data_IF_231504570072
#
_entry.id   IF_231504570072
#
_cell.length_a   1.000
_cell.length_b   1.000
_cell.length_c   1.000
_cell.angle_alpha   90.00
_cell.angle_beta   90.00
_cell.angle_gamma   90.00
#
_symmetry.space_group_name_H-M   'P 1'
#
loop_
_entity.id
_entity.type
_entity.pdbx_description
1 polymer ?
#
# COMPACT_ATOMS: atom_id res chain seq x y z
N UNK A 1 23.42 10.90 -85.15
CA UNK A 1 24.90 10.65 -85.17
C UNK A 1 25.51 9.78 -84.33
N UNK A 2 26.59 8.84 -84.72
CA UNK A 2 27.30 7.91 -84.13
C UNK A 2 26.76 7.22 -82.73
N UNK A 3 26.40 5.58 -82.82
CA UNK A 3 27.04 5.25 -83.57
C UNK A 3 27.14 3.48 -82.68
N UNK A 4 27.06 2.60 -83.45
CA UNK A 4 26.86 1.14 -83.17
C UNK A 4 28.30 0.61 -82.18
N UNK A 5 27.40 -0.43 -81.45
CA UNK A 5 28.16 -1.58 -81.02
C UNK A 5 27.85 -3.17 -81.10
N UNK A 6 28.45 -3.90 -81.82
CA UNK A 6 27.74 -5.44 -82.13
C UNK A 6 27.70 -5.94 -80.77
N UNK A 7 26.74 -7.06 -80.65
CA UNK A 7 26.93 -8.35 -79.95
C UNK A 7 28.66 -9.00 -80.40
N UNK A 8 29.08 -9.47 -79.48
CA UNK A 8 30.23 -10.91 -79.40
C UNK A 8 29.16 -11.97 -78.73
N UNK A 9 28.74 -13.14 -80.30
CA UNK A 9 28.46 -14.35 -79.80
C UNK A 9 29.99 -14.80 -79.83
N UNK A 10 30.53 -15.65 -78.83
CA UNK A 10 31.72 -16.57 -78.84
C UNK A 10 31.59 -17.78 -78.09
N UNK A 11 30.89 -18.74 -78.68
CA UNK A 11 31.21 -20.03 -78.35
C UNK A 11 32.85 -20.33 -78.51
N UNK A 12 33.57 -21.07 -76.74
CA UNK A 12 34.71 -21.55 -76.65
C UNK A 12 34.33 -22.36 -75.71
N UNK A 13 34.20 -23.45 -76.25
CA UNK A 13 34.33 -24.94 -75.67
C UNK A 13 35.97 -25.03 -75.02
N UNK A 14 35.98 -24.90 -73.81
CA UNK A 14 37.24 -24.99 -72.93
C UNK A 14 37.25 -26.72 -72.56
N UNK A 15 37.71 -27.43 -73.57
CA UNK A 15 38.53 -28.67 -73.52
C UNK A 15 38.96 -28.80 -72.08
N UNK A 16 37.77 -29.90 -71.32
CA UNK A 16 38.21 -30.80 -70.20
C UNK A 16 39.53 -31.52 -70.51
N UNK A 17 40.60 -31.79 -70.17
CA UNK A 17 41.63 -32.73 -70.29
C UNK A 17 40.82 -34.09 -69.75
N UNK A 18 40.85 -34.90 -70.59
CA UNK A 18 40.43 -36.70 -70.20
C UNK A 18 41.65 -36.86 -70.34
N UNK A 19 42.23 -37.32 -68.87
CA UNK A 19 43.50 -38.55 -68.91
C UNK A 19 42.47 -39.52 -68.34
N UNK A 20 42.38 -40.43 -69.73
CA UNK A 20 41.93 -41.81 -69.76
C UNK A 20 43.57 -42.76 -69.08
N UNK A 21 43.28 -43.28 -67.80
CA UNK A 21 43.92 -44.35 -67.61
C UNK A 21 43.25 -45.48 -67.17
N UNK A 22 43.07 -46.67 -67.64
CA UNK A 22 42.44 -47.59 -67.63
C UNK A 22 42.57 -47.97 -66.25
N UNK A 23 41.47 -48.43 -65.71
CA UNK A 23 41.31 -50.17 -64.94
C UNK A 23 42.38 -49.92 -63.38
N UNK A 24 41.46 -49.05 -61.89
CA UNK A 24 41.44 -49.83 -61.15
C UNK A 24 40.38 -48.67 -60.32
N UNK A 25 38.99 -49.03 -60.21
CA UNK A 25 38.24 -48.08 -59.44
C UNK A 25 38.97 -48.64 -57.55
N UNK A 26 39.53 -47.41 -57.48
CA UNK A 26 40.13 -47.46 -56.05
C UNK A 26 38.89 -48.11 -55.05
N UNK A 27 39.26 -49.34 -54.96
CA UNK A 27 38.51 -50.27 -54.33
C UNK A 27 39.18 -50.12 -52.38
N UNK A 28 38.53 -48.94 -52.00
CA UNK A 28 39.39 -49.10 -50.11
C UNK A 28 39.44 -50.23 -49.17
N UNK A 29 40.37 -50.53 -49.30
CA UNK A 29 40.53 -51.86 -47.83
C UNK A 29 39.85 -52.03 -47.56
N UNK A 30 39.27 -53.05 -47.76
CA UNK A 30 38.38 -53.93 -46.35
C UNK A 30 38.11 -53.92 -45.29
N UNK A 31 39.70 -53.24 -44.65
CA UNK A 31 39.69 -52.81 -43.61
C UNK A 31 38.83 -51.69 -42.86
N UNK A 32 38.26 -50.98 -43.52
CA UNK A 32 37.28 -49.37 -43.81
C UNK A 32 36.09 -50.03 -43.05
N UNK A 33 35.76 -51.57 -42.93
CA UNK A 33 33.96 -51.63 -42.59
C UNK A 33 33.91 -51.37 -41.00
N UNK A 34 35.45 -50.93 -40.43
CA UNK A 34 35.09 -50.51 -38.82
C UNK A 34 35.96 -49.22 -38.88
N UNK A 35 35.64 -48.62 -40.08
CA UNK A 35 35.93 -46.96 -39.58
C UNK A 35 34.84 -46.28 -39.35
N UNK A 36 34.41 -46.26 -37.99
CA UNK A 36 33.43 -45.40 -37.27
C UNK A 36 33.50 -44.06 -38.41
N UNK A 37 32.91 -43.60 -39.42
CA UNK A 37 32.50 -42.19 -39.72
C UNK A 37 33.02 -41.58 -38.43
N UNK A 38 33.75 -41.26 -38.48
CA UNK A 38 33.67 -39.81 -36.72
C UNK A 38 32.20 -38.91 -37.68
N UNK A 39 31.44 -38.70 -37.28
CA UNK A 39 30.50 -37.69 -37.45
C UNK A 39 31.05 -36.93 -36.94
N UNK A 40 31.29 -35.60 -37.93
CA UNK A 40 31.55 -34.62 -37.20
C UNK A 40 30.91 -34.07 -35.77
N UNK A 41 31.45 -34.20 -34.78
CA UNK A 41 30.97 -33.62 -34.14
C UNK A 41 30.43 -32.25 -34.19
N UNK A 42 29.25 -31.61 -34.36
CA UNK A 42 28.91 -30.33 -34.64
C UNK A 42 29.19 -29.39 -33.45
N UNK A 43 30.57 -28.04 -33.60
CA UNK A 43 30.83 -27.55 -32.28
C UNK A 43 29.44 -26.89 -32.20
N UNK A 44 29.44 -27.32 -30.43
CA UNK A 44 27.91 -26.79 -30.14
C UNK A 44 28.24 -25.21 -30.10
N UNK A 45 27.35 -24.36 -30.29
CA UNK A 45 27.57 -23.23 -30.55
C UNK A 45 26.60 -22.54 -29.15
N UNK A 46 26.98 -21.59 -28.49
CA UNK A 46 26.84 -20.94 -27.05
C UNK A 46 24.89 -20.71 -27.57
N UNK A 47 24.45 -21.14 -26.14
CA UNK A 47 22.93 -20.77 -26.55
C UNK A 47 22.30 -19.43 -26.32
N UNK A 48 23.29 -18.67 -25.74
CA UNK A 48 22.93 -17.39 -25.72
C UNK A 48 23.78 -15.99 -26.55
N UNK A 49 22.91 -15.15 -27.20
CA UNK A 49 23.53 -14.57 -28.27
C UNK A 49 24.99 -13.56 -27.39
N UNK A 50 24.43 -13.49 -26.07
CA UNK A 50 25.49 -12.66 -24.89
C UNK A 50 26.09 -13.55 -24.38
N UNK A 51 26.59 -14.45 -24.79
CA UNK A 51 27.70 -15.23 -24.27
C UNK A 51 28.85 -15.32 -23.82
N UNK A 52 29.14 -13.98 -24.46
CA UNK A 52 31.18 -13.41 -24.57
C UNK A 52 31.00 -12.31 -23.50
N UNK A 53 30.02 -12.03 -23.01
CA UNK A 53 28.97 -10.88 -22.43
C UNK A 53 30.53 -10.96 -20.95
N UNK A 54 30.54 -12.37 -20.22
CA UNK A 54 30.65 -12.96 -18.99
C UNK A 54 29.46 -12.55 -18.24
N UNK A 55 28.73 -12.22 -18.36
CA UNK A 55 27.03 -11.77 -17.59
C UNK A 55 25.78 -11.88 -18.75
N UNK A 56 25.91 -13.55 -19.37
CA UNK A 56 25.14 -13.83 -19.99
C UNK A 56 23.64 -13.57 -19.82
N UNK A 57 22.88 -14.05 -18.65
CA UNK A 57 21.80 -13.98 -17.94
C UNK A 57 21.14 -12.57 -18.29
N UNK A 58 22.25 -12.31 -17.49
CA UNK A 58 21.57 -10.24 -17.16
C UNK A 58 21.33 -9.88 -18.49
N UNK A 59 22.15 -9.73 -19.49
CA UNK A 59 22.25 -9.26 -20.81
C UNK A 59 21.12 -9.37 -21.77
N UNK A 60 21.02 -10.88 -21.49
CA UNK A 60 20.25 -11.32 -22.39
C UNK A 60 18.64 -10.83 -22.09
N UNK A 61 18.01 -10.93 -20.66
CA UNK A 61 16.94 -10.23 -20.24
C UNK A 61 16.89 -9.00 -20.15
N UNK A 62 18.14 -7.97 -20.37
CA UNK A 62 18.27 -6.78 -20.63
C UNK A 62 17.30 -6.30 -22.11
N UNK A 63 18.09 -7.34 -22.75
CA UNK A 63 18.08 -7.52 -24.71
C UNK A 63 16.21 -8.04 -24.41
N UNK A 64 15.62 -8.71 -23.69
CA UNK A 64 14.41 -8.93 -23.51
C UNK A 64 13.53 -7.49 -23.45
N UNK A 65 13.73 -6.89 -22.36
CA UNK A 65 13.37 -6.07 -22.19
C UNK A 65 13.38 -4.92 -23.11
N UNK A 66 14.65 -4.37 -23.43
CA UNK A 66 15.26 -3.27 -24.73
C UNK A 66 14.15 -3.88 -25.84
N UNK A 67 13.77 -4.82 -26.46
CA UNK A 67 13.01 -5.25 -27.27
C UNK A 67 11.59 -5.16 -26.69
N UNK A 68 10.90 -5.96 -25.45
CA UNK A 68 9.35 -5.37 -25.39
C UNK A 68 9.08 -3.52 -25.39
N UNK A 69 10.13 -2.59 -24.94
CA UNK A 69 9.72 -1.97 -24.79
C UNK A 69 9.96 -0.83 -26.10
N UNK A 70 10.91 -1.59 -27.04
CA UNK A 70 11.26 -1.06 -28.45
C UNK A 70 9.90 -1.17 -29.36
N UNK A 71 9.35 -2.56 -29.27
CA UNK A 71 8.27 -3.24 -29.81
C UNK A 71 7.03 -2.40 -29.18
N UNK A 72 6.91 -2.04 -28.04
CA UNK A 72 5.55 -1.86 -27.25
C UNK A 72 5.50 -0.04 -27.86
N UNK A 73 6.51 0.71 -27.85
CA UNK A 73 6.54 1.62 -28.20
C UNK A 73 5.97 2.18 -29.97
N UNK A 74 6.17 1.00 -30.12
CA UNK A 74 6.59 1.38 -31.84
C UNK A 74 4.91 0.78 -32.44
N UNK A 75 4.14 -0.18 -31.56
CA UNK A 75 2.83 -0.53 -31.75
C UNK A 75 1.85 0.71 -31.10
N UNK A 76 2.25 1.30 -29.93
CA UNK A 76 1.52 2.51 -29.12
C UNK A 76 1.53 3.50 -30.08
N UNK A 77 2.79 3.69 -30.57
CA UNK A 77 3.04 4.75 -31.86
C UNK A 77 2.08 4.83 -33.28
N UNK A 78 2.36 3.32 -33.60
CA UNK A 78 1.24 3.06 -34.89
C UNK A 78 -0.03 3.41 -34.20
N UNK A 79 -0.37 3.21 -33.22
CA UNK A 79 -2.68 2.91 -32.55
C UNK A 79 -2.22 4.44 -32.41
N UNK A 80 -1.36 5.69 -32.59
CA UNK A 80 -1.70 7.10 -32.38
C UNK A 80 -2.04 6.96 -31.01
N UNK A 81 -1.34 6.34 -30.03
CA UNK A 81 -1.45 6.74 -28.30
C UNK A 81 -0.45 7.47 -28.18
N UNK A 82 1.02 7.89 -28.57
CA UNK A 82 1.82 8.50 -28.01
C UNK A 82 2.21 9.70 -29.53
N UNK A 83 2.42 11.07 -28.92
CA UNK A 83 2.99 11.41 -27.71
C UNK A 83 1.93 11.69 -26.65
N UNK A 84 1.59 11.35 -25.50
CA UNK A 84 0.52 11.84 -24.82
C UNK A 84 1.03 13.72 -23.80
N UNK A 85 0.24 14.35 -23.43
CA UNK A 85 0.48 15.50 -23.13
C UNK A 85 0.94 15.29 -21.33
N UNK A 86 1.70 16.22 -20.46
CA UNK A 86 1.58 15.81 -19.27
C UNK A 86 0.41 15.48 -18.58
N UNK A 87 -0.52 16.20 -18.48
CA UNK A 87 -1.89 16.20 -18.25
C UNK A 87 -2.60 14.79 -18.21
N UNK A 88 -2.51 14.56 -19.02
CA UNK A 88 -2.80 13.20 -19.90
C UNK A 88 -2.28 12.21 -19.09
N UNK A 89 -0.99 12.39 -18.99
CA UNK A 89 -0.08 11.37 -18.42
C UNK A 89 -0.57 11.34 -16.97
N UNK A 90 -0.70 12.45 -15.96
CA UNK A 90 -0.89 12.40 -14.51
C UNK A 90 -2.60 12.23 -14.35
N UNK A 91 -3.41 11.87 -15.43
CA UNK A 91 -5.06 11.73 -14.95
C UNK A 91 -4.53 10.04 -15.29
N UNK A 92 -3.88 9.14 -15.76
CA UNK A 92 -3.66 8.26 -15.92
C UNK A 92 -3.87 7.34 -14.65
N UNK A 93 -4.61 6.14 -14.24
CA UNK A 93 -4.89 5.53 -13.08
C UNK A 93 -3.31 5.06 -12.67
N UNK A 94 -3.16 5.50 -11.43
CA UNK A 94 -1.52 5.27 -10.64
C UNK A 94 -1.51 3.62 -10.66
N UNK A 95 -1.20 2.92 -11.06
CA UNK A 95 -0.20 1.85 -10.50
C UNK A 95 1.15 1.64 -9.35
N UNK A 96 0.89 0.52 -8.41
CA UNK A 96 2.25 0.91 -7.67
C UNK A 96 2.67 -0.35 -8.00
N UNK A 97 3.89 -0.16 -9.20
CA UNK A 97 4.37 -1.85 -9.02
C UNK A 97 5.42 -2.69 -7.82
N UNK A 98 5.47 -3.50 -7.57
CA UNK A 98 6.63 -4.08 -6.49
C UNK A 98 7.69 -4.71 -7.27
N UNK A 99 8.66 -4.40 -7.83
CA UNK A 99 9.65 -5.06 -8.76
C UNK A 99 10.55 -5.76 -7.45
N UNK A 100 11.44 -7.25 -7.73
CA UNK A 100 12.11 -7.88 -7.28
C UNK A 100 13.34 -7.02 -6.55
N UNK A 101 13.85 -6.96 -5.37
CA UNK A 101 14.33 -6.27 -4.57
C UNK A 101 16.07 -6.72 -5.88
N UNK A 102 17.15 -6.26 -4.93
CA UNK A 102 18.18 -6.42 -5.95
C UNK A 102 19.12 -7.65 -5.69
N UNK A 103 18.49 -7.93 -4.71
CA UNK A 103 18.80 -9.54 -3.90
C UNK A 103 17.86 -10.36 -4.83
N UNK A 104 16.74 -10.81 -4.38
CA UNK A 104 15.86 -11.67 -5.78
C UNK A 104 16.34 -11.82 -6.78
N UNK A 105 16.83 -10.32 -7.65
CA UNK A 105 17.48 -10.36 -8.74
C UNK A 105 18.77 -11.12 -8.64
N UNK A 106 19.11 -11.14 -8.44
CA UNK A 106 20.84 -11.57 -8.09
C UNK A 106 20.67 -13.01 -8.05
N UNK A 107 19.83 -13.49 -7.12
CA UNK A 107 19.10 -14.87 -7.21
C UNK A 107 18.93 -15.54 -8.18
N UNK A 108 17.87 -14.54 -9.31
CA UNK A 108 17.63 -15.17 -10.56
C UNK A 108 19.03 -15.17 -11.51
N UNK A 109 19.60 -13.96 -11.85
CA UNK A 109 20.67 -13.94 -12.52
C UNK A 109 21.92 -14.95 -12.56
N UNK A 110 21.54 -15.44 -10.96
CA UNK A 110 22.42 -16.71 -10.20
C UNK A 110 24.27 -15.71 -10.03
N UNK A 111 24.02 -14.83 -10.06
CA UNK A 111 25.25 -13.91 -10.20
C UNK A 111 24.74 -12.60 -9.41
N UNK A 112 25.63 -12.09 -8.85
CA UNK A 112 25.96 -10.73 -7.86
C UNK A 112 25.26 -9.42 -8.79
N UNK A 113 24.33 -8.76 -8.41
CA UNK A 113 24.02 -7.47 -9.58
C UNK A 113 24.99 -6.08 -8.55
N UNK A 114 24.80 -5.10 -9.98
CA UNK A 114 25.76 -3.83 -8.98
C UNK A 114 24.50 -2.92 -9.13
N UNK A 115 24.54 -2.08 -8.37
CA UNK A 115 23.43 -0.86 -7.73
C UNK A 115 23.24 0.04 -9.13
N UNK A 116 23.90 0.14 -9.95
CA UNK A 116 24.29 0.92 -11.74
C UNK A 116 23.08 -0.18 -12.40
N UNK A 117 23.27 -1.51 -12.41
CA UNK A 117 22.81 -2.76 -13.42
C UNK A 117 21.39 -2.33 -12.78
N UNK A 118 20.87 -2.62 -11.51
CA UNK A 118 19.86 -2.92 -11.04
C UNK A 118 18.96 -1.46 -11.42
N UNK A 119 19.34 -0.34 -11.33
CA UNK A 119 18.92 0.70 -11.73
C UNK A 119 18.61 1.17 -13.63
N UNK A 120 18.98 0.70 -14.23
CA UNK A 120 18.83 -0.18 -15.24
C UNK A 120 18.15 -0.59 -15.39
N UNK A 121 17.94 -1.72 -15.25
CA UNK A 121 16.68 -2.81 -15.30
C UNK A 121 15.22 -1.94 -14.41
N UNK A 122 15.41 -1.65 -13.59
CA UNK A 122 14.42 -0.92 -12.63
C UNK A 122 13.95 0.32 -14.03
N UNK A 123 14.74 1.18 -14.34
CA UNK A 123 14.47 2.41 -15.79
C UNK A 123 13.65 1.47 -16.97
N UNK A 124 14.18 0.57 -17.56
CA UNK A 124 13.25 -0.09 -18.51
C UNK A 124 11.65 -0.55 -18.42
N UNK A 125 11.87 -1.48 -16.89
CA UNK A 125 10.87 -1.34 -16.52
C UNK A 125 9.41 -0.57 -16.17
N UNK A 126 9.89 0.40 -15.83
CA UNK A 126 9.52 2.16 -15.68
C UNK A 126 8.84 2.61 -16.80
N UNK A 127 9.64 2.02 -17.58
CA UNK A 127 9.34 2.40 -18.84
C UNK A 127 8.49 1.44 -19.76
N UNK A 128 8.45 0.49 -19.52
CA UNK A 128 7.36 -0.36 -19.76
C UNK A 128 6.31 -0.57 -19.31
N UNK A 129 6.10 -0.24 -17.87
CA UNK A 129 4.55 -0.17 -17.38
C UNK A 129 4.11 1.21 -17.45
N UNK A 130 4.91 2.31 -17.75
CA UNK A 130 4.30 3.59 -18.51
C UNK A 130 3.25 3.36 -19.83
N UNK A 131 3.86 2.60 -20.36
CA UNK A 131 3.41 1.92 -21.85
C UNK A 131 2.00 0.98 -21.48
N UNK A 132 2.43 -0.13 -20.70
CA UNK A 132 1.19 -0.56 -20.03
C UNK A 132 0.02 -0.03 -19.05
N UNK A 133 0.17 1.11 -18.68
CA UNK A 133 -0.81 1.65 -18.08
C UNK A 133 -1.47 2.32 -19.10
N UNK A 134 -0.54 2.60 -20.60
CA UNK A 134 -1.51 3.71 -21.67
C UNK A 134 -2.38 2.75 -22.17
N UNK A 135 -1.87 1.22 -22.58
CA UNK A 135 -2.52 0.78 -23.42
C UNK A 135 -3.58 -0.29 -22.98
N UNK A 136 -3.68 -0.10 -21.56
CA UNK A 136 -4.44 -0.86 -20.98
C UNK A 136 -5.66 0.07 -20.30
N UNK A 137 -5.23 1.51 -19.83
CA UNK A 137 -6.37 3.18 -20.30
C UNK A 137 -7.28 2.99 -21.47
N UNK A 138 -6.38 2.47 -22.50
CA UNK A 138 -6.80 2.89 -24.47
C UNK A 138 -7.88 1.55 -24.88
N UNK A 139 -7.72 -0.06 -24.15
CA UNK A 139 -8.67 -0.82 -24.06
C UNK A 139 -8.00 -1.73 -24.74
N UNK A 140 -6.76 -1.56 -25.31
CA UNK A 140 -5.85 -2.69 -25.77
C UNK A 140 -5.30 -4.15 -25.01
N UNK A 141 -6.12 -4.56 -24.78
CA UNK A 141 -5.84 -5.67 -23.80
C UNK A 141 -4.93 -6.64 -23.92
N UNK A 142 -4.62 -7.11 -25.75
CA UNK A 142 -4.01 -7.86 -25.72
C UNK A 142 -2.26 -7.36 -25.42
N UNK A 143 -1.89 -6.16 -25.89
CA UNK A 143 -1.20 -5.32 -26.18
C UNK A 143 -0.32 -5.13 -24.72
N UNK A 144 -1.41 -4.76 -23.61
CA UNK A 144 -1.73 -4.81 -21.99
C UNK A 144 -0.80 -6.14 -21.60
N UNK A 145 -1.28 -6.98 -21.86
CA UNK A 145 -1.45 -9.00 -21.44
C UNK A 145 0.02 -9.32 -22.03
N UNK A 146 0.43 -8.90 -23.10
CA UNK A 146 1.77 -9.03 -23.88
C UNK A 146 3.00 -8.18 -22.60
N UNK A 147 2.86 -6.85 -22.43
CA UNK A 147 4.01 -6.28 -21.57
C UNK A 147 3.55 -7.35 -20.06
N UNK A 148 2.32 -7.25 -19.81
CA UNK A 148 2.50 -7.54 -18.49
C UNK A 148 2.99 -9.05 -17.91
N UNK A 149 2.68 -10.09 -19.37
CA UNK A 149 3.77 -11.63 -19.12
C UNK A 149 5.14 -11.19 -19.31
N UNK A 150 5.57 -9.97 -19.86
CA UNK A 150 6.95 -10.10 -19.50
C UNK A 150 7.95 -9.38 -18.48
N UNK A 151 6.64 -8.60 -17.31
CA UNK A 151 6.89 -7.46 -16.57
C UNK A 151 6.84 -8.80 -15.27
N UNK A 152 5.70 -9.96 -15.21
CA UNK A 152 5.62 -10.90 -14.74
C UNK A 152 6.62 -11.54 -14.15
N UNK A 153 7.85 -11.93 -14.77
CA UNK A 153 9.23 -12.41 -14.58
C UNK A 153 9.66 -11.62 -13.36
N UNK A 154 9.69 -10.00 -13.45
CA UNK A 154 10.45 -9.27 -12.77
C UNK A 154 9.56 -8.97 -11.48
N UNK A 155 8.68 -8.95 -11.36
CA UNK A 155 7.13 -8.88 -10.37
C UNK A 155 7.69 -10.09 -9.09
N UNK A 156 7.36 -8.80 -7.79
CA UNK A 156 7.66 -9.53 -7.02
C UNK A 156 6.61 -10.89 -6.16
N UNK A 157 6.53 -11.97 -5.88
CA UNK A 157 6.09 -12.89 -5.60
C UNK A 157 4.86 -12.75 -4.22
N UNK A 158 5.64 -11.97 -3.57
CA UNK A 158 4.89 -10.89 -2.19
C UNK A 158 4.39 -9.90 -2.38
N UNK A 159 4.04 -9.56 -3.67
CA UNK A 159 3.33 -7.83 -4.06
C UNK A 159 1.74 -7.43 -3.26
N UNK A 160 0.96 -8.61 -3.40
CA UNK A 160 -0.09 -8.33 -2.06
C UNK A 160 0.49 -7.80 -0.43
N UNK A 161 1.42 -9.10 -0.34
CA UNK A 161 1.84 -8.54 0.79
C UNK A 161 2.57 -7.23 1.55
N UNK A 162 3.49 -6.85 0.20
CA UNK A 162 4.27 -5.74 0.00
C UNK A 162 3.25 -4.40 0.29
N UNK A 163 2.08 -4.90 -0.62
CA UNK A 163 1.23 -3.65 -0.53
C UNK A 163 0.08 -3.44 0.24
N UNK A 164 -0.06 -4.75 1.45
CA UNK A 164 -0.77 -4.65 2.60
C UNK A 164 -0.15 -3.88 3.62
N UNK A 165 1.23 -3.91 3.36
CA UNK A 165 1.71 -3.68 4.55
C UNK A 165 1.98 -2.55 5.08
N UNK A 166 1.71 -1.39 5.91
CA UNK A 166 1.33 -0.29 6.46
C UNK A 166 0.22 0.68 5.69
N UNK A 167 -1.19 -0.67 5.71
CA UNK A 167 -2.73 -0.29 5.75
C UNK A 167 -3.36 -0.79 7.05
N UNK A 168 -3.81 -0.36 7.87
CA UNK A 168 -4.51 -0.41 9.47
C UNK A 168 -5.35 -1.13 8.97
N UNK A 169 -5.73 -2.16 10.17
CA UNK A 169 -6.61 -3.12 10.16
C UNK A 169 -7.82 -1.82 9.93
N UNK A 170 -9.08 -1.69 9.59
CA UNK A 170 -9.97 -0.51 10.17
C UNK A 170 -10.53 -1.29 11.28
N UNK A 171 -11.26 -0.12 12.37
CA UNK A 171 -11.96 -0.42 13.48
C UNK A 171 -13.22 -1.19 12.65
N UNK A 172 -13.31 -2.17 13.75
CA UNK A 172 -14.80 -2.83 13.55
C UNK A 172 -15.91 -2.20 14.44
N UNK A 173 -17.47 -1.80 13.66
CA UNK A 173 -17.96 -1.31 14.91
C UNK A 173 -19.22 -2.54 15.36
N UNK A 174 -19.50 -2.25 16.72
CA UNK A 174 -20.78 -3.52 17.10
C UNK A 174 -22.05 -2.98 16.42
N UNK A 175 -22.94 -4.31 16.67
CA UNK A 175 -24.60 -3.75 16.38
C UNK A 175 -24.62 -2.60 16.74
N UNK A 176 -24.24 -1.94 17.80
CA UNK A 176 -24.86 -1.03 18.28
C UNK A 176 -24.45 0.57 17.64
N UNK A 177 -23.56 0.32 16.76
CA UNK A 177 -23.07 1.38 16.16
C UNK A 177 -21.41 2.16 17.45
N UNK A 178 -20.94 1.45 18.12
CA UNK A 178 -19.93 1.28 19.18
C UNK A 178 -18.77 1.06 18.48
N UNK A 179 -17.70 2.29 18.34
CA UNK A 179 -15.84 1.65 17.86
C UNK A 179 -15.67 1.18 19.32
N UNK A 180 -14.71 0.16 19.19
CA UNK A 180 -13.76 -0.27 19.47
C UNK A 180 -11.95 -0.55 19.44
N UNK A 181 -11.85 0.47 20.70
CA UNK A 181 -10.28 1.03 20.53
C UNK A 181 -9.20 1.02 21.85
N UNK A 182 -8.37 0.03 21.68
CA UNK A 182 -7.03 0.33 22.18
C UNK A 182 -6.04 1.75 22.34
N UNK A 183 -5.69 2.48 23.39
CA UNK A 183 -4.57 3.26 23.94
C UNK A 183 -3.60 2.40 24.64
N UNK A 184 -2.24 2.90 24.48
CA UNK A 184 -1.25 2.63 25.87
C UNK A 184 -0.48 3.66 25.69
N UNK A 185 -0.03 4.13 26.77
CA UNK A 185 1.41 5.41 27.12
C UNK A 185 1.71 4.41 28.38
N UNK A 186 3.05 4.63 28.27
CA UNK A 186 3.90 3.80 29.27
C UNK A 186 3.33 2.62 29.62
N UNK A 187 3.05 2.25 30.87
CA UNK A 187 2.31 0.63 31.77
C UNK A 187 0.92 1.24 31.45
N UNK A 188 0.18 2.31 31.35
CA UNK A 188 -1.51 2.44 30.96
C UNK A 188 -1.28 1.74 29.53
N UNK A 189 -3.17 1.44 30.13
CA UNK A 189 -3.69 0.39 29.14
C UNK A 189 -5.00 1.18 28.95
N UNK A 190 -5.73 1.42 28.05
CA UNK A 190 -7.05 1.75 28.20
C UNK A 190 -7.81 0.87 26.61
N UNK A 191 -8.85 0.44 27.32
CA UNK A 191 -9.81 -0.05 26.35
C UNK A 191 -11.58 0.88 26.04
N UNK A 192 -11.08 1.70 24.93
CA UNK A 192 -12.18 2.76 25.02
C UNK A 192 -13.25 2.67 24.00
N UNK A 193 -14.72 2.45 24.38
CA UNK A 193 -15.92 2.29 23.24
C UNK A 193 -16.31 3.49 23.01
N UNK A 194 -16.31 4.63 21.66
CA UNK A 194 -17.43 5.72 21.72
C UNK A 194 -18.44 5.30 21.02
N UNK A 195 -19.59 6.11 21.02
CA UNK A 195 -20.62 6.14 20.29
C UNK A 195 -21.54 7.37 20.19
N UNK A 196 -21.72 7.60 18.79
CA UNK A 196 -22.28 8.83 18.30
C UNK A 196 -23.46 9.47 19.58
N UNK A 197 -23.49 10.55 19.84
CA UNK A 197 -24.50 10.90 20.78
C UNK A 197 -25.67 10.83 19.77
N UNK A 198 -27.01 10.32 20.12
CA UNK A 198 -28.07 10.31 19.29
C UNK A 198 -28.66 11.83 19.72
N UNK A 199 -28.97 12.93 18.20
CA UNK A 199 -29.15 13.82 18.52
C UNK A 199 -30.98 13.41 18.89
N UNK A 200 -31.57 13.74 19.73
CA UNK A 200 -32.89 13.46 19.57
C UNK A 200 -33.48 14.22 18.12
N UNK A 201 -33.98 13.24 17.44
CA UNK A 201 -34.37 13.43 16.19
C UNK A 201 -35.29 14.07 16.40
N UNK A 202 -35.17 15.85 15.74
CA UNK A 202 -36.31 17.13 16.29
C UNK A 202 -37.99 15.86 15.86
N UNK A 203 -38.50 16.23 17.37
CA UNK A 203 -39.77 15.78 17.54
C UNK A 203 -40.69 15.31 16.32
N UNK A 204 -40.42 14.43 15.65
CA UNK A 204 -40.81 14.03 14.93
C UNK A 204 -42.49 14.19 14.94
N UNK A 205 -43.19 14.91 14.39
CA UNK A 205 -44.72 14.68 13.76
C UNK A 205 -45.46 14.60 15.45
N UNK A 206 -45.53 15.82 16.11
CA UNK A 206 -46.96 16.21 16.70
C UNK A 206 -47.13 16.09 15.33
N UNK A 207 -48.06 15.12 15.72
CA UNK A 207 -49.59 15.68 14.11
C UNK A 207 -50.49 16.53 15.02
N UNK A 208 -51.12 17.49 13.78
CA UNK A 208 -52.33 17.88 14.43
C UNK A 208 -53.07 17.18 14.92
N UNK A 209 -53.24 16.84 16.16
CA UNK A 209 -54.65 16.01 17.32
C UNK A 209 -55.76 16.76 16.75
N UNK A 210 -56.53 16.28 15.67
CA UNK A 210 -58.16 16.47 15.56
C UNK A 210 -58.18 16.68 16.90
N UNK A 211 -59.34 17.99 16.92
CA UNK A 211 -59.85 18.21 17.95
C UNK A 211 -60.54 17.54 18.56
N UNK A 212 -60.88 16.63 19.67
CA UNK A 212 -62.07 16.27 20.06
C UNK A 212 -62.42 17.72 20.74
N UNK A 213 -63.87 17.81 19.93
CA UNK A 213 -65.40 18.45 20.84
C UNK A 213 -65.46 18.58 22.18
N UNK A 214 -65.98 19.35 22.47
CA UNK A 214 -66.39 19.61 23.76
C UNK A 214 -66.71 18.90 24.52
N UNK A 215 -66.86 18.49 26.14
CA UNK A 215 -67.08 17.92 26.98
C UNK A 215 -67.44 19.25 28.17
N UNK A 216 -68.35 19.55 28.29
CA UNK A 216 -69.26 20.39 29.38
C UNK A 216 -69.45 19.59 30.58
N UNK A 217 -68.54 19.32 31.35
CA UNK A 217 -68.85 18.75 32.91
C UNK A 217 -68.07 19.78 33.97
N UNK A 218 -68.53 19.71 34.29
CA UNK A 218 -68.79 21.09 35.59
C UNK A 218 -67.92 20.72 37.36
N UNK A 219 -67.01 19.81 36.99
CA UNK A 219 -66.49 18.95 38.18
C UNK A 219 -65.27 19.61 38.28
N UNK A 220 -64.38 20.85 37.81
CA UNK A 220 -63.24 21.50 37.94
C UNK A 220 -63.41 22.30 39.64
N UNK A 221 -64.11 22.31 39.93
CA UNK A 221 -64.41 23.09 41.46
C UNK A 221 -64.46 22.21 42.96
N UNK A 222 -63.15 21.18 42.61
CA UNK A 222 -62.42 21.29 44.47
C UNK A 222 -60.97 20.72 44.19
N UNK A 223 -61.19 22.51 44.56
CA UNK A 223 -59.39 22.31 45.24
C UNK A 223 -59.28 21.64 46.25
N UNK A 224 -58.54 20.78 46.50
CA UNK A 224 -57.67 19.99 47.18
C UNK A 224 -56.71 20.68 48.08
N UNK A 225 -57.30 21.06 49.37
CA UNK A 225 -56.19 21.79 50.44
C UNK A 225 -55.19 21.01 50.61
N UNK A 226 -54.76 20.21 49.90
CA UNK A 226 -53.15 19.56 50.45
C UNK A 226 -52.17 19.75 49.01
N UNK A 227 -52.16 20.99 48.18
CA UNK A 227 -51.38 20.58 47.70
C UNK A 227 -50.25 21.70 48.46
N UNK A 228 -49.45 20.78 49.15
CA UNK A 228 -48.35 21.03 49.41
C UNK A 228 -47.71 21.22 48.26
N UNK A 229 -46.85 23.09 48.05
CA UNK A 229 -45.66 24.10 48.11
C UNK A 229 -45.43 22.92 46.25
N UNK A 230 -45.33 24.46 45.44
CA UNK A 230 -44.56 24.46 44.36
C UNK A 230 -42.72 23.98 44.55
N UNK A 231 -42.13 22.45 44.94
CA UNK A 231 -40.92 22.55 44.90
C UNK A 231 -40.09 21.86 43.68
N UNK A 232 -40.17 23.09 42.89
CA UNK A 232 -39.07 23.00 41.47
C UNK A 232 -38.98 21.66 40.80
N UNK A 233 -39.50 22.32 39.09
CA UNK A 233 -38.80 22.06 38.33
C UNK A 233 -37.58 21.64 37.94
N UNK A 234 -37.01 20.42 37.84
CA UNK A 234 -35.86 20.32 36.42
C UNK A 234 -35.76 18.99 36.16
N UNK A 235 -36.76 18.85 34.88
CA UNK A 235 -36.68 18.09 34.00
C UNK A 235 -35.06 17.73 33.33
N UNK A 236 -34.22 16.74 33.26
CA UNK A 236 -33.22 16.38 32.52
C UNK A 236 -33.55 15.54 31.32
N UNK A 237 -34.24 16.20 30.11
CA UNK A 237 -33.82 15.44 29.12
C UNK A 237 -32.49 16.00 28.54
N UNK A 238 -31.62 15.13 28.78
CA UNK A 238 -30.16 15.72 28.29
C UNK A 238 -29.54 14.63 27.53
N UNK A 239 -29.26 15.08 26.11
CA UNK A 239 -28.36 14.26 25.56
C UNK A 239 -26.67 14.84 25.90
N UNK A 240 -26.41 14.82 27.24
CA UNK A 240 -25.31 15.62 27.30
C UNK A 240 -24.23 14.47 27.25
N UNK A 241 -23.48 14.89 26.04
CA UNK A 241 -22.00 13.76 26.37
C UNK A 241 -21.17 13.48 27.41
N UNK A 242 -21.02 12.62 27.56
CA UNK A 242 -20.74 11.82 28.78
C UNK A 242 -19.24 11.40 28.74
N UNK A 243 -18.50 11.48 29.55
CA UNK A 243 -17.26 10.66 29.45
C UNK A 243 -17.15 10.35 30.90
N UNK A 244 -16.99 9.12 30.75
CA UNK A 244 -17.15 7.94 31.80
C UNK A 244 -15.79 7.40 31.72
N UNK A 245 -14.97 7.48 32.76
CA UNK A 245 -13.66 6.75 33.27
C UNK A 245 -13.57 5.39 34.31
N UNK A 246 -13.88 4.22 34.27
CA UNK A 246 -13.93 3.09 35.33
C UNK A 246 -15.58 3.27 35.41
N UNK A 247 -16.08 3.63 35.10
CA UNK A 247 -17.86 4.13 35.47
C UNK A 247 -17.91 5.23 36.70
N UNK A 248 -16.60 6.29 36.02
CA UNK A 248 -16.66 7.42 37.29
C UNK A 248 -16.98 8.59 36.32
N UNK A 249 -17.33 9.90 36.48
CA UNK A 249 -17.20 10.77 35.33
C UNK A 249 -15.96 11.48 35.17
N UNK A 250 -15.52 12.39 34.22
CA UNK A 250 -14.16 12.64 33.89
C UNK A 250 -13.11 13.46 35.09
N UNK A 251 -14.67 14.05 35.99
CA UNK A 251 -13.86 15.22 36.90
C UNK A 251 -13.57 14.51 38.36
N UNK A 252 -14.20 13.78 38.65
CA UNK A 252 -13.79 12.70 39.64
C UNK A 252 -12.11 11.62 39.91
N UNK A 253 -11.80 11.26 37.97
CA UNK A 253 -11.31 10.27 38.41
C UNK A 253 -9.71 11.53 37.80
N UNK A 254 -9.85 12.34 37.12
CA UNK A 254 -8.83 13.03 36.61
C UNK A 254 -8.82 14.57 37.77
N UNK A 255 -8.90 14.46 38.85
CA UNK A 255 -8.55 16.04 39.21
C UNK A 255 -7.98 17.44 38.54
N UNK A 256 -6.63 16.69 37.93
CA UNK A 256 -6.08 17.90 37.29
C UNK A 256 -5.99 18.51 36.19
N UNK A 257 -6.48 19.40 35.74
CA UNK A 257 -6.48 20.20 34.61
C UNK A 257 -6.29 19.88 33.24
N UNK A 258 -5.05 19.59 33.58
CA UNK A 258 -4.19 19.33 32.54
C UNK A 258 -4.30 17.68 31.92
N UNK A 259 -4.71 17.15 32.96
CA UNK A 259 -4.90 15.31 32.04
C UNK A 259 -6.30 15.90 31.99
N UNK A 260 -7.49 15.75 32.10
CA UNK A 260 -8.76 16.42 31.46
C UNK A 260 -8.53 17.52 30.22
N UNK A 261 -7.74 17.92 29.64
CA UNK A 261 -7.75 18.69 28.66
C UNK A 261 -6.96 17.79 27.34
N UNK A 262 -5.93 16.61 28.35
CA UNK A 262 -5.31 15.69 26.95
C UNK A 262 -6.21 14.82 26.48
N UNK A 263 -7.47 14.60 27.61
CA UNK A 263 -8.03 13.53 26.96
C UNK A 263 -9.52 14.43 26.12
N UNK A 264 -9.71 15.41 26.21
CA UNK A 264 -10.59 16.41 25.64
C UNK A 264 -10.05 16.33 24.14
N UNK A 265 -8.39 17.09 23.87
CA UNK A 265 -8.08 17.80 22.99
C UNK A 265 -7.97 16.87 21.52
N UNK A 266 -8.18 15.59 21.19
CA UNK A 266 -8.56 14.45 20.15
C UNK A 266 -9.79 15.36 19.70
N UNK A 267 -11.19 15.41 20.66
CA UNK A 267 -12.10 15.96 19.99
C UNK A 267 -12.05 17.58 19.68
N UNK A 268 -11.45 18.20 20.41
CA UNK A 268 -11.11 19.55 20.11
C UNK A 268 -10.37 20.01 18.64
N UNK A 269 -9.18 18.92 18.09
CA UNK A 269 -8.22 18.96 17.33
C UNK A 269 -9.63 18.58 15.68
N UNK A 270 -10.39 17.60 16.46
CA UNK A 270 -12.02 17.21 15.13
C UNK A 270 -12.62 18.63 15.35
N UNK A 271 -12.92 19.52 15.97
CA UNK A 271 -14.30 19.81 16.16
C UNK A 271 -15.62 19.07 16.68
N UNK A 272 -15.56 17.98 16.98
CA UNK A 272 -16.05 17.28 17.39
C UNK A 272 -16.73 17.02 18.91
N UNK A 273 -15.91 18.29 19.77
CA UNK A 273 -16.80 18.36 21.15
C UNK A 273 -18.09 18.12 21.08
N UNK A 274 -18.50 17.60 21.93
CA UNK A 274 -19.96 17.02 22.53
C UNK A 274 -20.95 16.77 21.64
N UNK A 275 -19.86 15.52 20.27
CA UNK A 275 -20.80 14.70 19.09
C UNK A 275 -20.81 13.07 19.94
N UNK A 276 -20.02 12.69 20.57
CA UNK A 276 -19.92 11.52 20.93
C UNK A 276 -19.74 10.72 22.28
N UNK A 277 -20.31 10.13 23.33
CA UNK A 277 -20.33 9.68 24.50
C UNK A 277 -19.21 8.43 24.63
N UNK A 278 -18.49 8.80 25.78
CA UNK A 278 -16.90 7.79 26.11
C UNK A 278 -17.43 6.88 26.78
N UNK A 279 -17.13 5.41 27.06
CA UNK A 279 -16.55 4.68 27.85
C UNK A 279 -15.11 4.45 27.51
N UNK A 280 -14.26 4.15 28.81
CA UNK A 280 -13.27 3.67 28.71
C UNK A 280 -13.01 2.86 30.46
N UNK A 281 -12.32 1.90 30.23
CA UNK A 281 -11.60 1.23 30.90
C UNK A 281 -10.12 1.07 31.46
N UNK A 282 -9.75 2.14 32.27
CA UNK A 282 -7.98 1.87 32.44
C UNK A 282 -7.42 1.20 33.54
N UNK A 283 -6.12 0.67 32.89
CA UNK A 283 -5.89 0.20 33.78
C UNK A 283 -4.01 -0.08 33.24
N UNK A 284 -3.10 0.22 35.28
CA UNK A 284 -2.03 0.53 34.89
C UNK A 284 -1.38 1.59 35.05
N UNK A 285 -0.27 1.83 35.29
CA UNK A 285 0.55 3.17 35.32
C UNK A 285 -0.16 4.60 36.16
N UNK A 286 0.31 5.67 35.95
CA UNK A 286 -0.45 6.60 36.94
C UNK A 286 -1.24 7.62 36.23
N UNK A 287 -1.69 8.85 37.11
CA UNK A 287 -3.12 9.47 36.69
C UNK A 287 -2.50 9.85 34.96
N UNK A 288 -1.34 10.61 34.59
CA UNK A 288 -0.85 11.21 33.52
C UNK A 288 -0.50 10.62 32.29
N UNK A 289 -0.42 9.00 32.35
CA UNK A 289 -0.31 7.73 31.41
C UNK A 289 -1.43 7.47 31.21
N UNK A 290 -2.73 7.24 31.68
CA UNK A 290 -3.76 6.80 31.68
C UNK A 290 -4.50 7.96 31.26
N UNK A 291 -4.30 9.11 31.51
CA UNK A 291 -5.50 10.37 30.74
C UNK A 291 -4.46 10.13 29.03
N UNK A 292 -3.46 9.81 28.88
CA UNK A 292 -2.73 9.91 27.54
C UNK A 292 -3.28 8.62 26.66
N UNK A 293 -3.41 7.33 27.86
CA UNK A 293 -3.63 6.43 27.05
C UNK A 293 -5.01 6.16 26.92
N UNK A 294 -5.97 7.06 27.43
CA UNK A 294 -7.40 7.46 26.79
C UNK A 294 -7.42 8.22 25.37
N UNK A 295 -6.66 9.02 25.45
CA UNK A 295 -7.08 10.17 24.29
C UNK A 295 -6.34 9.24 23.28
N UNK A 296 -5.55 8.61 23.31
CA UNK A 296 -5.04 7.77 22.22
C UNK A 296 -6.29 7.08 21.73
N UNK A 297 -6.66 5.87 22.74
CA UNK A 297 -8.06 5.39 22.40
C UNK A 297 -9.28 6.17 21.34
N UNK A 298 -9.52 7.52 22.10
CA UNK A 298 -10.51 8.50 21.37
C UNK A 298 -9.59 8.57 19.73
N UNK A 299 -9.03 9.24 19.96
CA UNK A 299 -8.16 9.79 18.54
C UNK A 299 -8.91 8.39 17.76
N UNK A 300 -8.01 7.54 17.58
CA UNK A 300 -8.58 6.18 16.97
C UNK A 300 -9.93 6.17 16.48
N UNK A 301 -10.56 6.03 17.70
CA UNK A 301 -12.33 6.02 17.86
C UNK A 301 -12.92 7.19 16.94
N UNK A 302 -12.18 8.58 16.87
CA UNK A 302 -13.00 9.74 15.79
C UNK A 302 -12.23 9.17 14.66
N UNK A 303 -11.07 8.83 14.29
CA UNK A 303 -10.21 8.22 13.34
C UNK A 303 -11.53 7.17 12.27
N UNK A 304 -12.37 6.02 13.15
CA UNK A 304 -12.44 5.33 12.54
C UNK A 304 -14.08 6.09 12.04
N UNK A 305 -14.66 6.48 13.01
CA UNK A 305 -16.06 7.36 12.76
C UNK A 305 -16.34 8.30 11.90
N UNK A 306 -14.88 9.28 11.56
CA UNK A 306 -14.56 10.24 10.20
C UNK A 306 -13.20 10.26 9.64
N UNK A 307 -13.52 9.25 8.85
CA UNK A 307 -12.24 8.97 8.18
C UNK A 307 -11.38 10.45 7.73
N UNK A 308 -12.16 11.41 7.32
CA UNK A 308 -11.72 12.59 6.67
C UNK A 308 -10.57 13.38 7.96
N UNK A 309 -10.72 13.05 8.91
CA UNK A 309 -10.67 13.95 9.89
C UNK A 309 -8.69 13.48 10.40
N UNK A 310 -8.54 12.15 10.10
CA UNK A 310 -7.38 11.58 10.22
C UNK A 310 -6.37 11.69 9.84
N UNK A 311 -5.99 13.36 8.86
CA UNK A 311 -5.45 13.67 7.81
C UNK A 311 -4.89 14.62 9.44
N UNK A 312 -5.85 15.40 10.11
CA UNK A 312 -5.21 16.28 10.89
C UNK A 312 -5.11 15.89 11.83
N UNK A 313 -5.45 14.80 12.42
CA UNK A 313 -5.13 14.03 13.49
C UNK A 313 -3.79 13.16 13.61
N UNK A 314 -3.54 12.98 12.47
CA UNK A 314 -1.97 12.55 12.17
C UNK A 314 -1.24 13.68 12.10
N UNK A 315 -1.44 14.51 11.40
CA UNK A 315 -0.54 15.94 11.80
C UNK A 315 -0.42 16.24 13.23
N UNK A 316 -0.90 16.37 13.92
CA UNK A 316 -1.51 17.14 15.45
C UNK A 316 -0.57 15.67 15.91
N UNK A 317 0.20 14.49 15.95
CA UNK A 317 0.21 13.85 16.52
C UNK A 317 -0.42 12.87 17.63
N UNK A 318 -1.69 12.85 17.43
CA UNK A 318 -2.53 12.52 18.42
C UNK A 318 -2.72 10.84 18.35
N UNK A 319 -2.58 10.19 16.88
CA UNK A 319 -2.44 9.31 16.54
C UNK A 319 -1.70 8.55 16.58
N UNK A 320 -0.46 8.81 17.01
CA UNK A 320 0.67 8.13 17.03
C UNK A 320 1.08 7.94 18.33
N UNK A 321 1.34 6.06 18.64
CA UNK A 321 1.66 6.27 19.93
C UNK A 321 2.99 6.62 20.66
N UNK A 322 3.05 6.84 21.96
CA UNK A 322 3.80 7.81 22.70
C UNK A 322 4.85 6.52 22.86
N UNK A 323 6.50 6.38 22.51
CA UNK A 323 7.46 5.28 22.58
C UNK A 323 7.93 5.48 23.85
N UNK A 324 7.66 6.54 24.94
CA UNK A 324 8.87 6.25 25.76
C UNK A 324 8.31 5.79 26.39
N UNK A 325 9.38 5.32 26.98
CA UNK A 325 9.30 4.25 28.54
C UNK A 325 10.11 4.56 29.11
N UNK A 326 9.62 3.91 30.61
CA UNK A 326 11.29 4.24 31.33
C UNK A 326 12.14 3.07 31.28
N UNK A 327 13.27 3.50 31.17
CA UNK A 327 14.53 3.23 31.21
C UNK A 327 14.80 2.45 32.28
N UNK A 328 15.55 1.26 32.14
CA UNK A 328 15.91 -0.06 33.10
C UNK A 328 17.35 1.15 33.77
N UNK A 329 17.70 0.39 35.32
CA UNK A 329 18.82 0.91 35.84
C UNK A 329 19.61 0.38 34.91
N UNK A 330 21.12 0.77 35.46
CA UNK A 330 22.29 0.18 34.53
C UNK A 330 23.21 -0.24 35.63
N UNK A 331 23.80 -1.59 35.72
CA UNK A 331 24.86 -1.84 36.59
C UNK A 331 26.34 -0.60 36.34
N UNK A 332 26.46 0.10 38.01
CA UNK A 332 27.48 0.75 38.17
C UNK A 332 26.86 2.29 38.05
N UNK A 333 25.92 2.72 37.98
CA UNK A 333 24.26 3.32 37.87
C UNK A 333 23.69 3.70 39.32
N UNK A 334 24.08 4.97 39.77
CA UNK A 334 22.84 5.65 40.60
C UNK A 334 21.55 4.96 40.14
N UNK A 335 21.09 5.44 38.89
CA UNK A 335 19.79 5.22 38.25
C UNK A 335 20.04 4.78 36.58
N UNK A 336 18.81 4.91 35.65
CA UNK A 336 19.29 4.67 34.11
C UNK A 336 20.46 5.44 33.94
N UNK A 337 20.36 6.59 33.68
CA UNK A 337 21.77 7.85 33.57
C UNK A 337 22.76 8.17 34.22
N UNK A 338 22.54 8.89 35.81
CA UNK A 338 22.82 8.83 36.39
C UNK A 338 23.86 8.27 37.57
N UNK A 339 25.26 8.67 37.17
CA UNK A 339 25.65 8.12 37.60
C UNK A 339 26.23 8.44 39.23
N UNK A 340 27.30 7.68 39.83
CA UNK A 340 28.11 7.81 41.36
C UNK A 340 28.90 9.05 40.95
N UNK A 341 28.73 9.72 41.96
CA UNK A 341 30.05 10.87 41.97
C UNK A 341 31.36 10.33 41.44
N UNK A 342 32.18 10.73 40.33
CA UNK A 342 33.30 10.89 40.07
C UNK A 342 34.38 11.29 41.12
N UNK A 343 35.52 10.58 41.31
CA UNK A 343 36.49 11.57 42.02
C UNK A 343 37.54 11.18 40.67
N UNK A 344 38.76 12.38 40.41
CA UNK A 344 39.55 12.31 40.08
C UNK A 344 41.01 12.39 40.35
N UNK A 345 41.39 12.62 41.66
CA UNK A 345 42.22 12.52 42.05
C UNK A 345 43.74 12.61 41.23
#
# INVERSE_FOLDING_TARGET
MLGVFRQPVRAALKHTRTYATASTPFVPPSSLQNVREFRRVQKVKPESPTFYTGRADYYDHVMDLETAVRSSHRALRTLQLIPLPAHALASLPHTIPVWRTREDMSGLFARKLSTSRYRRLLSLLAELESYHRIADTAGHVDLAQSMADVMQLFERADKDAVLARGRRKPVKFDRYGRSYTVGRRKESSARVWMIPVQQPEAAAESAPTAAPVEDYSLESKIEDPLKHTESTRKSIDLPTTTILVNNRPLNEIFPAPSDRERILRPFKLAGVVGAYNVFALVRGGGTTGQSGAVALGIAKGIAAHVPEVETVLRRSKVLRRDPRMVERKKTGRAKARKGYTWVKR
#
